data_IF_019394129129
#
_entry.id   IF_019394129129
#
_cell.length_a   1.000
_cell.length_b   1.000
_cell.length_c   1.000
_cell.angle_alpha   90.00
_cell.angle_beta   90.00
_cell.angle_gamma   90.00
#
_symmetry.space_group_name_H-M   'P 1'
#
loop_
_entity.id
_entity.type
_entity.pdbx_description
1 polymer ?
#
# COMPACT_ATOMS: atom_id res chain seq x y z
N UNK A 1 -14.31 -0.93 15.21
CA UNK A 1 -12.74 -1.31 15.57
C UNK A 1 -12.79 -1.75 13.90
N UNK A 2 -11.91 -1.66 13.26
CA UNK A 2 -11.86 -2.12 11.86
C UNK A 2 -10.86 -3.29 11.57
N UNK A 3 -11.59 -4.39 10.82
CA UNK A 3 -11.39 -5.23 10.36
C UNK A 3 -10.57 -6.12 9.50
N UNK A 4 -10.36 -5.08 8.17
CA UNK A 4 -9.65 -5.59 7.15
C UNK A 4 -8.32 -4.41 7.38
N UNK A 5 -7.42 -5.10 6.73
CA UNK A 5 -5.81 -4.44 6.64
C UNK A 5 -6.16 -3.18 5.80
N UNK A 6 -5.40 -2.34 7.15
CA UNK A 6 -4.79 -0.64 6.83
C UNK A 6 -3.70 -0.34 6.81
N UNK A 7 -2.97 0.55 5.97
CA UNK A 7 -2.16 1.21 5.65
C UNK A 7 -1.92 2.73 6.84
N UNK A 8 -0.94 2.49 7.51
CA UNK A 8 -0.29 3.70 8.77
C UNK A 8 0.71 4.52 8.14
N UNK A 9 0.53 5.61 7.65
CA UNK A 9 2.08 6.43 7.57
C UNK A 9 2.95 6.44 8.65
N UNK A 10 4.01 6.59 8.48
CA UNK A 10 5.38 6.54 8.72
C UNK A 10 4.88 7.57 10.17
N UNK A 11 4.38 8.59 10.54
CA UNK A 11 4.15 9.32 11.47
C UNK A 11 2.87 9.21 12.39
N UNK A 12 2.22 8.29 11.86
CA UNK A 12 0.97 7.99 12.91
C UNK A 12 0.97 7.67 14.33
N UNK A 13 0.71 8.69 15.34
CA UNK A 13 0.25 8.53 16.37
C UNK A 13 -1.15 8.11 17.09
N UNK A 14 -1.70 7.76 17.92
CA UNK A 14 -2.91 7.07 18.13
C UNK A 14 -3.62 8.28 19.36
N UNK A 15 -4.51 8.47 18.42
CA UNK A 15 -5.68 9.52 19.31
C UNK A 15 -5.69 8.58 20.82
N UNK A 16 -6.18 10.15 22.01
CA UNK A 16 -5.96 9.46 23.34
C UNK A 16 -7.55 9.09 22.81
N UNK A 17 -7.83 7.57 23.81
CA UNK A 17 -8.83 6.62 23.71
C UNK A 17 -10.49 7.06 23.23
N UNK A 18 -10.42 8.34 24.63
CA UNK A 18 -11.70 8.83 24.70
C UNK A 18 -12.33 9.55 23.09
N UNK A 19 -11.51 10.23 22.27
CA UNK A 19 -11.64 10.23 20.89
C UNK A 19 -11.63 9.58 19.96
N UNK A 20 -11.00 8.09 20.23
CA UNK A 20 -10.90 7.06 18.73
C UNK A 20 -11.91 6.91 18.45
N UNK A 21 -12.69 7.00 17.69
CA UNK A 21 -13.38 6.43 16.80
C UNK A 21 -13.38 4.73 16.08
N UNK A 22 -12.02 4.76 15.26
CA UNK A 22 -11.78 3.70 14.88
C UNK A 22 -10.57 3.45 15.16
N UNK A 23 -10.54 2.21 15.97
CA UNK A 23 -9.41 1.60 16.28
C UNK A 23 -8.45 0.78 14.78
N UNK A 24 -7.78 0.96 14.66
CA UNK A 24 -6.95 0.36 14.09
C UNK A 24 -5.81 -0.82 14.73
N UNK A 25 -6.20 -1.77 14.36
CA UNK A 25 -5.36 -3.22 15.09
C UNK A 25 -3.76 -2.65 14.71
N UNK A 26 -2.80 -2.84 15.78
CA UNK A 26 -1.33 -2.93 14.96
C UNK A 26 -1.29 -4.30 14.37
N UNK A 27 -1.67 -5.51 14.59
CA UNK A 27 -1.75 -6.66 13.84
C UNK A 27 -2.22 -6.40 12.45
N UNK A 28 -2.79 -5.71 12.36
CA UNK A 28 -3.34 -5.29 10.57
C UNK A 28 -2.98 -4.16 10.06
N UNK A 29 -1.73 -3.59 10.22
CA UNK A 29 -1.22 -2.68 9.56
C UNK A 29 0.13 -3.16 9.39
N UNK A 30 0.22 -2.66 7.76
CA UNK A 30 1.37 -3.51 6.69
C UNK A 30 1.19 -1.82 6.40
N UNK A 31 3.01 -2.11 6.25
CA UNK A 31 4.05 -1.03 5.59
C UNK A 31 4.39 -1.65 4.28
N UNK A 32 4.12 -2.78 3.46
CA UNK A 32 5.16 -3.45 2.65
C UNK A 32 4.10 -4.22 2.05
N UNK A 33 4.40 -4.52 0.50
CA UNK A 33 3.64 -4.79 -0.43
C UNK A 33 4.47 -5.68 -1.15
N UNK A 34 4.34 -6.88 -1.63
CA UNK A 34 4.71 -7.69 -2.59
C UNK A 34 4.08 -7.29 -3.70
N UNK A 35 5.10 -6.63 -4.73
CA UNK A 35 4.48 -5.93 -5.63
C UNK A 35 4.82 -6.70 -7.01
N UNK A 36 4.26 -7.08 -8.15
CA UNK A 36 4.76 -8.20 -9.51
C UNK A 36 4.72 -6.98 -10.55
N UNK A 37 5.79 -7.03 -11.12
CA UNK A 37 5.96 -6.21 -12.17
C UNK A 37 5.50 -7.25 -13.78
N UNK A 38 4.58 -6.91 -14.52
CA UNK A 38 3.94 -7.41 -15.44
C UNK A 38 4.73 -8.39 -16.48
N UNK A 39 5.67 -7.07 -16.59
CA UNK A 39 6.60 -7.42 -18.19
C UNK A 39 7.61 -8.18 -17.85
N UNK A 40 8.06 -7.80 -16.40
CA UNK A 40 9.78 -8.57 -16.00
C UNK A 40 9.56 -10.00 -15.39
N UNK A 41 8.25 -10.19 -14.54
CA UNK A 41 7.63 -10.97 -14.17
C UNK A 41 8.10 -11.84 -12.75
N UNK A 42 9.01 -10.43 -12.36
CA UNK A 42 9.36 -10.36 -11.17
C UNK A 42 8.52 -9.78 -10.25
N UNK A 43 8.51 -10.00 -9.02
CA UNK A 43 7.81 -9.74 -7.56
C UNK A 43 9.23 -8.80 -6.49
N UNK A 44 8.66 -7.97 -6.11
CA UNK A 44 9.41 -6.93 -4.97
C UNK A 44 8.66 -6.79 -3.61
N UNK A 45 9.59 -6.66 -2.64
CA UNK A 45 8.84 -6.56 -1.52
C UNK A 45 9.18 -5.21 -1.38
N UNK A 46 8.31 -3.99 -1.88
CA UNK A 46 8.24 -2.64 -1.78
C UNK A 46 7.76 -2.10 -0.54
N UNK A 47 8.18 -0.96 -0.18
CA UNK A 47 7.48 -0.04 0.75
C UNK A 47 6.09 0.77 0.10
N UNK A 48 5.41 0.75 1.20
CA UNK A 48 3.71 1.05 0.71
C UNK A 48 4.27 2.96 1.21
N UNK A 49 3.90 4.18 0.39
CA UNK A 49 3.81 5.35 0.47
C UNK A 49 2.64 5.98 0.96
N UNK A 50 1.25 5.12 0.07
CA UNK A 50 0.34 6.06 0.56
C UNK A 50 -0.83 5.04 -0.09
N UNK A 51 -2.05 5.50 0.46
CA UNK A 51 -3.12 4.29 -0.81
C UNK A 51 -4.56 5.68 -0.92
N UNK A 52 -4.34 5.75 -2.04
CA UNK A 52 -5.66 6.66 -3.39
C UNK A 52 -6.99 6.34 -3.46
N UNK A 53 -7.36 5.02 -4.23
CA UNK A 53 -8.99 5.16 -4.43
C UNK A 53 -9.15 3.69 -3.88
N UNK A 54 -10.08 3.37 -3.09
CA UNK A 54 -10.77 2.36 -3.23
C UNK A 54 -12.08 1.79 -3.43
N UNK A 55 -12.67 1.30 -4.67
CA UNK A 55 -13.68 0.71 -4.59
C UNK A 55 -15.14 0.58 -3.87
N UNK A 56 -14.65 0.54 -2.86
CA UNK A 56 -16.01 0.35 -1.29
C UNK A 56 -16.04 1.84 -0.48
N UNK A 57 -15.87 2.72 -1.29
CA UNK A 57 -16.38 4.01 -0.91
C UNK A 57 -14.81 5.02 -0.72
N UNK A 58 -14.85 6.17 -0.38
CA UNK A 58 -13.86 7.36 0.08
C UNK A 58 -13.78 6.95 1.16
N UNK A 59 -14.59 6.56 2.28
CA UNK A 59 -14.11 6.02 3.96
C UNK A 59 -12.68 5.15 4.00
N UNK A 60 -13.22 3.94 3.42
CA UNK A 60 -11.96 3.29 2.74
C UNK A 60 -11.39 3.58 2.15
N UNK A 61 -9.86 4.13 2.30
CA UNK A 61 -9.35 4.62 0.92
C UNK A 61 -8.30 3.29 0.92
N UNK A 62 -8.41 3.21 -0.70
CA UNK A 62 -7.75 1.91 -1.01
C UNK A 62 -7.23 1.46 -2.46
N UNK A 63 -6.01 2.30 -3.06
CA UNK A 63 -5.66 1.55 -3.95
C UNK A 63 -4.26 2.27 -3.42
N UNK A 64 -2.79 1.09 -3.87
CA UNK A 64 -1.61 1.63 -3.07
C UNK A 64 -0.45 2.03 -4.16
N UNK A 65 -0.44 3.01 -3.38
CA UNK A 65 0.74 3.89 -3.94
C UNK A 65 2.34 3.13 -3.32
N UNK A 66 3.14 3.00 -4.46
CA UNK A 66 4.40 2.01 -3.59
C UNK A 66 5.63 2.66 -4.15
N UNK A 67 6.64 2.92 -2.90
CA UNK A 67 8.05 3.18 -3.51
C UNK A 67 8.59 2.11 -4.72
N UNK A 68 8.79 2.98 -5.96
CA UNK A 68 9.59 1.84 -6.95
C UNK A 68 10.75 2.51 -6.84
N UNK A 69 11.74 3.30 -6.18
CA UNK A 69 12.99 3.28 -6.68
C UNK A 69 13.88 2.46 -6.41
N UNK A 70 13.76 1.04 -5.96
CA UNK A 70 14.45 0.19 -6.44
C UNK A 70 14.45 -0.86 -7.35
N UNK A 71 13.49 -0.25 -8.39
CA UNK A 71 13.14 -0.61 -9.73
C UNK A 71 14.07 0.19 -10.63
N UNK A 72 14.43 1.17 -10.29
CA UNK A 72 15.63 2.00 -11.43
C UNK A 72 14.36 2.37 -12.51
N UNK A 73 13.67 2.90 -12.37
CA UNK A 73 12.75 3.30 -13.34
C UNK A 73 12.56 4.53 -13.71
N UNK A 74 13.44 4.99 -15.14
CA UNK A 74 13.67 6.11 -15.76
C UNK A 74 12.82 6.51 -16.76
N UNK A 75 12.04 8.14 -16.59
CA UNK A 75 11.31 8.48 -17.62
C UNK A 75 11.94 9.06 -18.74
N UNK A 76 11.79 9.35 -20.22
CA UNK A 76 12.83 9.98 -21.09
C UNK A 76 13.21 10.55 -20.86
N UNK A 77 12.92 11.64 -19.84
CA UNK A 77 13.31 12.96 -19.84
C UNK A 77 14.69 12.60 -18.63
N UNK A 78 14.57 11.63 -18.28
CA UNK A 78 15.81 11.27 -17.61
C UNK A 78 15.79 11.05 -16.00
N UNK A 79 14.22 11.76 -15.33
CA UNK A 79 14.47 11.82 -14.69
C UNK A 79 13.64 10.06 -13.91
N UNK A 80 13.96 9.78 -12.44
CA UNK A 80 13.98 8.47 -11.91
C UNK A 80 12.32 8.75 -10.96
N UNK A 81 11.93 7.84 -11.83
CA UNK A 81 10.64 7.80 -10.83
C UNK A 81 10.92 6.92 -9.71
N UNK A 82 10.38 7.72 -8.25
CA UNK A 82 10.59 7.01 -6.80
C UNK A 82 9.04 6.12 -6.86
N UNK A 83 7.78 6.43 -7.05
CA UNK A 83 6.60 6.25 -6.92
C UNK A 83 5.64 5.40 -8.40
N UNK A 84 5.25 4.71 -7.93
CA UNK A 84 4.19 3.78 -8.83
C UNK A 84 2.81 3.95 -8.42
N UNK A 85 1.59 3.51 -9.09
CA UNK A 85 0.24 2.77 -8.49
C UNK A 85 0.65 1.24 -8.81
N UNK A 86 -0.14 0.59 -7.43
CA UNK A 86 -0.09 -0.54 -7.87
C UNK A 86 -1.26 -1.23 -6.89
N UNK A 87 -2.05 -2.38 -8.00
CA UNK A 87 -3.61 -2.56 -7.43
C UNK A 87 -3.01 -3.98 -6.65
N UNK A 88 -3.99 -4.00 -5.52
CA UNK A 88 -4.06 -5.15 -4.16
C UNK A 88 -4.78 -6.23 -5.36
N UNK A 89 -4.03 -7.43 -5.77
CA UNK A 89 -4.94 -8.81 -6.13
C UNK A 89 -5.03 -9.76 -5.20
N UNK A 90 -4.98 -9.70 -4.15
CA UNK A 90 -5.84 -10.43 -2.77
C UNK A 90 -6.53 -10.14 -2.01
N UNK A 91 -6.81 -10.91 -1.01
CA UNK A 91 -7.43 -10.24 0.41
C UNK A 91 -6.38 -10.53 1.72
N UNK A 92 -5.83 -9.36 2.03
CA UNK A 92 -4.27 -9.63 2.84
C UNK A 92 -4.84 -10.02 4.41
N UNK A 93 -6.39 -9.29 5.04
CA UNK A 93 -6.72 -10.34 5.94
C UNK A 93 -7.05 -11.84 6.31
N UNK A 94 -6.49 -12.12 5.12
CA UNK A 94 -6.96 -13.67 5.47
C UNK A 94 -5.56 -13.83 4.74
N UNK A 95 -4.49 -13.59 4.17
CA UNK A 95 -3.22 -14.19 3.63
C UNK A 95 -2.52 -14.26 4.41
N UNK A 96 -2.45 -12.96 5.55
CA UNK A 96 -1.08 -12.04 6.06
C UNK A 96 -0.19 -11.21 5.34
N UNK A 97 -0.19 -11.09 3.88
CA UNK A 97 0.36 -10.35 3.08
C UNK A 97 -0.09 -9.89 2.40
N UNK A 98 -0.07 -8.47 1.08
CA UNK A 98 0.03 -7.57 0.87
C UNK A 98 0.24 -8.29 -0.59
N UNK A 99 -0.32 -8.63 -1.53
CA UNK A 99 -0.15 -8.63 -3.00
C UNK A 99 -0.62 -8.10 -3.98
N UNK A 100 0.08 -7.49 -4.68
CA UNK A 100 0.25 -6.43 -5.57
C UNK A 100 0.57 -6.32 -7.33
N UNK A 101 -0.27 -5.89 -7.88
CA UNK A 101 0.42 -5.76 -9.75
C UNK A 101 0.64 -4.33 -9.69
N UNK A 102 1.59 -4.13 -10.17
CA UNK A 102 2.09 -2.73 -10.80
C UNK A 102 1.29 -2.62 -11.97
N UNK A 103 0.81 -1.30 -12.31
CA UNK A 103 0.15 -0.98 -13.16
C UNK A 103 1.16 -0.21 -14.20
N UNK A 104 1.18 -0.60 -15.18
CA UNK A 104 2.38 -0.18 -15.88
C UNK A 104 1.90 1.18 -17.10
#
# INVERSE_FOLDING_TARGET
MITKVTFVGQGFTRKPPKYERFIRPTGLRFNKAHVTHPELKCTFNLEMIGVKKNPNGPMYTGLGFVNVSELGLVTPAGKVVWGKYAQVTNNPENDGCINAVLLV
#
